data_IF_426969611534
#
_entry.id   IF_426969611534
#
_cell.length_a   1.000
_cell.length_b   1.000
_cell.length_c   1.000
_cell.angle_alpha   90.00
_cell.angle_beta   90.00
_cell.angle_gamma   90.00
#
_symmetry.space_group_name_H-M   'P 1'
#
loop_
_entity.id
_entity.type
_entity.pdbx_description
1 polymer ?
#
# COMPACT_ATOMS: atom_id res chain seq x y z
N UNK A 1 18.06 15.64 10.09
CA UNK A 1 17.38 16.00 9.09
C UNK A 1 17.36 14.46 7.93
N UNK A 2 16.38 14.49 7.25
CA UNK A 2 16.38 12.83 6.65
C UNK A 2 17.45 13.13 5.40
N UNK A 3 18.29 12.07 5.42
CA UNK A 3 19.16 12.06 3.89
C UNK A 3 18.53 12.06 2.79
N UNK A 4 19.34 13.32 1.61
CA UNK A 4 18.57 13.21 -0.02
C UNK A 4 18.45 11.89 -0.18
N UNK A 5 19.30 10.44 0.17
CA UNK A 5 19.21 9.22 -0.24
C UNK A 5 17.86 8.62 0.49
N UNK A 6 17.33 8.71 1.52
CA UNK A 6 16.79 8.20 2.00
C UNK A 6 14.78 8.91 1.52
N UNK A 7 15.12 10.33 1.22
CA UNK A 7 13.74 10.94 0.17
C UNK A 7 14.26 10.30 -0.98
N UNK A 8 14.84 9.77 -2.14
CA UNK A 8 14.68 9.75 -3.34
C UNK A 8 14.40 7.75 -2.89
N UNK A 9 14.76 7.34 -2.13
CA UNK A 9 14.59 5.74 -2.07
C UNK A 9 13.64 5.45 -0.42
N UNK A 10 12.34 5.60 -0.72
CA UNK A 10 11.21 5.73 0.25
C UNK A 10 11.39 4.00 0.72
N UNK A 11 11.70 2.58 -0.58
CA UNK A 11 11.34 1.58 -0.35
C UNK A 11 12.53 1.19 0.98
N UNK A 12 13.94 1.52 1.29
CA UNK A 12 15.10 1.41 2.27
C UNK A 12 14.18 1.56 3.89
N UNK A 13 14.71 1.47 4.97
CA UNK A 13 14.41 1.83 5.98
C UNK A 13 14.87 3.19 6.17
N UNK A 14 13.73 3.67 6.84
CA UNK A 14 13.85 5.59 6.98
C UNK A 14 14.26 5.62 8.30
N UNK A 15 13.64 5.09 9.52
CA UNK A 15 13.87 5.37 10.76
C UNK A 15 16.09 5.10 10.68
N UNK A 16 15.27 4.53 12.44
CA UNK A 16 16.79 4.07 13.20
C UNK A 16 16.39 3.19 14.40
N UNK A 17 16.78 2.36 15.05
CA UNK A 17 16.62 1.76 16.30
C UNK A 17 16.90 2.50 17.40
N UNK A 18 17.18 3.39 17.27
CA UNK A 18 17.39 4.64 18.59
C UNK A 18 15.77 5.37 18.25
N UNK A 19 15.29 5.54 17.47
CA UNK A 19 13.75 5.85 17.51
C UNK A 19 12.82 5.69 18.33
N UNK A 20 12.20 6.59 18.53
CA UNK A 20 10.95 5.78 19.73
C UNK A 20 9.43 6.52 19.22
N UNK A 21 8.20 5.96 19.46
CA UNK A 21 7.24 6.19 18.57
C UNK A 21 6.95 6.35 17.26
N UNK A 22 7.70 4.94 16.93
CA UNK A 22 8.05 5.21 15.41
C UNK A 22 7.86 3.68 14.82
N UNK A 23 6.71 3.72 13.52
CA UNK A 23 6.95 2.18 12.88
C UNK A 23 6.93 2.37 11.53
N UNK A 24 7.76 1.21 10.75
CA UNK A 24 7.94 0.96 9.22
C UNK A 24 7.72 -0.21 9.23
N UNK A 25 6.18 -0.28 7.93
CA UNK A 25 5.61 -1.52 7.62
C UNK A 25 6.13 -1.04 5.47
N UNK A 26 6.17 -2.84 5.40
CA UNK A 26 6.04 -2.93 4.12
C UNK A 26 5.10 -3.85 3.70
N UNK A 27 4.42 -3.44 2.64
CA UNK A 27 2.79 -4.59 2.21
C UNK A 27 3.18 -4.69 0.97
N UNK A 28 3.16 -6.20 0.66
CA UNK A 28 3.65 -6.83 -0.60
C UNK A 28 2.33 -7.76 -0.44
N UNK A 29 1.83 -7.58 -1.61
CA UNK A 29 0.38 -8.00 -1.95
C UNK A 29 0.72 -8.98 -3.29
N UNK A 30 0.47 -10.35 -2.91
CA UNK A 30 0.76 -11.59 -3.96
C UNK A 30 -0.27 -12.30 -4.30
N UNK A 31 -0.53 -12.60 -5.97
CA UNK A 31 -1.76 -13.08 -6.41
C UNK A 31 -1.56 -13.77 -7.95
N UNK A 32 -1.66 -15.06 -7.38
CA UNK A 32 -1.28 -16.55 -8.74
C UNK A 32 -2.15 -15.87 -9.67
N UNK A 33 -2.01 -16.83 -10.86
CA UNK A 33 -2.34 -16.38 -12.27
C UNK A 33 -3.78 -17.30 -12.62
N UNK A 34 -3.98 -18.54 -11.14
CA UNK A 34 -5.25 -18.85 -10.91
C UNK A 34 -6.69 -18.38 -9.96
N UNK A 35 -6.17 -17.32 -9.19
CA UNK A 35 -6.58 -16.31 -8.73
C UNK A 35 -7.44 -17.10 -7.71
N UNK A 36 -6.91 -18.24 -6.91
CA UNK A 36 -7.03 -18.94 -5.90
C UNK A 36 -6.46 -18.56 -4.59
N UNK A 37 -4.85 -17.79 -5.19
CA UNK A 37 -4.50 -17.59 -4.32
C UNK A 37 -4.30 -15.77 -3.91
N UNK A 38 -4.85 -15.24 -2.98
CA UNK A 38 -4.54 -13.76 -2.59
C UNK A 38 -3.81 -13.54 -1.01
N UNK A 39 -2.41 -12.85 -1.34
CA UNK A 39 -2.09 -13.37 0.01
C UNK A 39 -1.21 -12.10 0.33
N UNK A 40 -1.21 -11.09 1.46
CA UNK A 40 -0.50 -10.04 1.85
C UNK A 40 0.51 -10.63 2.93
N UNK A 41 2.10 -10.08 2.96
CA UNK A 41 2.73 -10.46 3.30
C UNK A 41 3.12 -8.61 4.07
N UNK A 42 3.39 -8.06 5.32
CA UNK A 42 3.53 -7.08 5.98
C UNK A 42 4.60 -7.18 7.36
N UNK A 43 6.06 -7.39 6.48
CA UNK A 43 7.37 -7.44 7.11
C UNK A 43 7.17 -6.07 7.89
N UNK A 44 7.41 -5.53 9.30
CA UNK A 44 6.54 -4.45 10.02
C UNK A 44 7.89 -4.36 11.20
N UNK A 45 8.41 -3.03 11.74
CA UNK A 45 8.96 -2.53 12.61
C UNK A 45 8.36 -1.66 13.51
N UNK A 46 7.81 -2.00 14.52
CA UNK A 46 7.08 -0.92 15.65
C UNK A 46 8.09 -1.07 16.90
N UNK A 47 8.99 0.64 17.35
CA UNK A 47 9.56 1.32 17.99
C UNK A 47 8.87 1.82 19.17
N UNK A 48 9.24 1.61 20.31
CA UNK A 48 8.37 2.27 21.41
C UNK A 48 9.37 2.80 22.08
N UNK A 49 8.95 3.95 22.87
CA UNK A 49 9.72 4.77 24.06
C UNK A 49 9.80 3.32 24.98
N UNK A 50 8.95 2.58 25.85
CA UNK A 50 9.26 1.24 26.27
C UNK A 50 10.26 0.45 25.75
N UNK A 51 11.32 0.09 26.02
CA UNK A 51 12.32 -0.50 25.44
C UNK A 51 12.00 -2.30 25.16
N UNK A 52 11.21 -2.67 26.16
CA UNK A 52 10.70 -3.81 26.40
C UNK A 52 9.66 -3.79 25.38
N UNK A 53 9.06 -3.12 24.76
CA UNK A 53 7.84 -2.93 23.78
C UNK A 53 8.27 -2.81 22.59
N UNK A 54 9.84 -2.81 21.78
CA UNK A 54 10.27 -2.89 20.60
C UNK A 54 10.14 -4.14 19.75
N UNK A 55 9.39 -4.43 19.02
CA UNK A 55 9.10 -5.32 18.11
C UNK A 55 9.21 -5.69 16.84
N UNK A 56 9.48 -6.50 15.90
CA UNK A 56 9.39 -6.61 14.49
C UNK A 56 8.53 -7.68 14.46
N UNK A 57 8.14 -7.71 13.14
CA UNK A 57 6.85 -8.70 12.82
C UNK A 57 6.35 -9.10 11.41
N UNK A 58 5.70 -9.81 11.35
CA UNK A 58 5.29 -10.54 10.09
C UNK A 58 3.83 -10.51 10.09
N UNK A 59 2.81 -9.24 9.75
CA UNK A 59 1.88 -9.70 9.82
C UNK A 59 1.49 -10.76 8.27
N UNK A 60 0.36 -11.68 8.06
CA UNK A 60 0.45 -12.27 6.67
C UNK A 60 -1.48 -12.09 6.94
N UNK A 61 -1.61 -11.96 5.15
CA UNK A 61 -3.46 -11.78 5.33
C UNK A 61 -3.69 -12.80 4.32
N UNK A 62 -4.63 -13.82 4.46
CA UNK A 62 -5.38 -14.68 3.20
C UNK A 62 -6.52 -13.70 3.02
N UNK A 63 -6.56 -13.16 1.79
CA UNK A 63 -7.64 -12.52 1.24
C UNK A 63 -8.61 -13.65 0.55
N UNK A 64 -8.36 -14.53 1.15
CA UNK A 64 -9.47 -15.99 0.45
C UNK A 64 -10.07 -16.20 1.78
N UNK A 65 -9.55 -16.51 2.56
CA UNK A 65 -10.61 -17.06 3.92
C UNK A 65 -10.84 -15.67 5.03
N UNK A 66 -10.00 -14.63 4.98
CA UNK A 66 -9.42 -13.45 5.68
C UNK A 66 -8.69 -13.84 7.10
N UNK A 67 -8.14 -14.99 7.17
CA UNK A 67 -7.18 -14.99 7.86
C UNK A 67 -6.54 -14.36 7.93
N UNK A 68 -5.84 -14.17 9.54
CA UNK A 68 -4.73 -13.35 9.98
C UNK A 68 -3.27 -13.77 10.63
N UNK A 69 -2.78 -14.00 10.50
CA UNK A 69 -1.29 -13.98 11.09
C UNK A 69 -0.81 -13.10 11.61
N UNK A 70 -0.06 -13.05 12.65
CA UNK A 70 0.62 -12.17 13.31
C UNK A 70 2.31 -12.85 14.06
N UNK A 71 2.94 -12.88 13.08
CA UNK A 71 4.16 -13.37 13.75
C UNK A 71 5.49 -12.86 14.04
N UNK A 72 5.22 -12.53 15.69
CA UNK A 72 6.11 -11.35 16.35
C UNK A 72 7.58 -12.04 16.78
N UNK A 73 8.81 -11.42 16.40
CA UNK A 73 10.03 -11.77 16.65
C UNK A 73 10.62 -10.56 17.48
N UNK A 74 11.68 -11.21 18.46
CA UNK A 74 12.10 -9.90 19.22
C UNK A 74 12.97 -8.87 18.42
N UNK A 75 13.69 -7.33 18.87
CA UNK A 75 13.83 -6.47 17.68
C UNK A 75 15.06 -6.82 17.00
N UNK A 76 16.08 -7.45 17.74
CA UNK A 76 17.38 -8.42 17.40
C UNK A 76 17.14 -8.65 16.47
N UNK A 77 16.12 -9.71 15.70
CA UNK A 77 15.91 -10.52 14.33
C UNK A 77 15.29 -9.28 13.59
N UNK A 78 15.72 -8.04 13.71
CA UNK A 78 15.02 -7.14 12.71
C UNK A 78 16.89 -6.63 11.66
N UNK A 79 16.96 -6.49 10.50
CA UNK A 79 18.05 -6.21 9.98
C UNK A 79 17.86 -5.31 8.54
N UNK A 80 18.07 -4.15 7.97
CA UNK A 80 17.79 -3.91 7.03
C UNK A 80 19.15 -3.33 6.89
N UNK A 81 19.21 -3.37 5.18
CA UNK A 81 20.19 -2.25 4.55
C UNK A 81 19.90 -0.50 4.69
N UNK A 82 21.37 -0.05 4.80
CA UNK A 82 21.19 1.65 4.40
C UNK A 82 21.55 1.46 2.88
N UNK A 83 21.43 1.31 1.75
CA UNK A 83 21.42 1.48 0.73
C UNK A 83 20.63 1.01 -0.61
N UNK A 84 20.03 -0.13 -0.10
CA UNK A 84 18.98 -0.99 -0.69
C UNK A 84 18.04 -1.63 -0.04
N UNK A 85 17.17 -1.54 -0.99
CA UNK A 85 15.69 -2.30 -0.40
C UNK A 85 15.89 -3.82 0.02
N UNK A 86 16.29 -3.96 1.57
CA UNK A 86 16.27 -5.26 1.96
C UNK A 86 16.31 -5.47 3.26
N UNK A 87 15.15 -5.98 3.52
CA UNK A 87 14.75 -5.72 5.12
C UNK A 87 14.98 -7.86 5.48
N UNK A 88 15.14 -8.44 6.56
CA UNK A 88 15.10 -9.22 7.20
C UNK A 88 14.49 -9.02 8.39
N UNK A 89 13.67 -10.08 8.65
CA UNK A 89 13.03 -10.73 10.29
C UNK A 89 13.04 -11.97 10.07
N UNK A 90 13.59 -12.43 11.43
CA UNK A 90 13.92 -13.76 11.30
C UNK A 90 14.79 -14.70 10.75
N UNK A 91 14.30 -15.43 9.75
CA UNK A 91 14.90 -16.00 8.82
C UNK A 91 14.29 -15.64 7.02
N UNK A 92 13.42 -14.80 7.71
CA UNK A 92 12.61 -14.52 6.12
C UNK A 92 13.11 -13.00 5.81
N UNK A 93 13.52 -12.88 4.40
CA UNK A 93 14.47 -11.81 3.66
C UNK A 93 13.16 -11.19 2.69
N UNK A 94 13.05 -9.88 2.82
CA UNK A 94 12.51 -8.90 1.74
C UNK A 94 12.85 -7.77 0.91
N UNK A 95 13.05 -7.32 -0.24
CA UNK A 95 13.62 -6.77 -1.16
C UNK A 95 12.40 -6.70 -2.17
N UNK A 96 12.93 -5.70 -3.08
CA UNK A 96 12.63 -4.95 -4.63
C UNK A 96 12.23 -6.71 -5.52
N UNK A 97 13.23 -7.12 -5.63
CA UNK A 97 13.23 -8.35 -6.28
C UNK A 97 13.26 -9.69 -6.00
N UNK A 98 12.78 -9.72 -4.96
CA UNK A 98 12.56 -10.82 -3.81
C UNK A 98 11.83 -10.80 -2.74
N UNK A 99 10.85 -12.41 -2.28
CA UNK A 99 10.74 -12.27 -0.94
C UNK A 99 11.20 -13.77 -0.61
N UNK A 100 11.52 -14.18 0.83
CA UNK A 100 12.09 -15.68 0.86
C UNK A 100 11.75 -15.62 1.54
N UNK A 101 10.75 -16.57 2.61
CA UNK A 101 9.79 -16.86 3.35
C UNK A 101 10.03 -17.76 4.07
N UNK A 102 10.57 -17.82 5.28
CA UNK A 102 10.93 -18.94 6.47
C UNK A 102 10.19 -18.61 7.54
N UNK A 103 8.77 -18.85 8.03
CA UNK A 103 8.51 -18.80 8.69
C UNK A 103 8.16 -20.19 9.46
N UNK A 104 8.18 -20.26 10.77
CA UNK A 104 7.55 -21.91 11.62
C UNK A 104 7.00 -21.49 13.12
N UNK A 105 6.15 -20.72 13.15
CA UNK A 105 6.08 -20.32 14.44
C UNK A 105 4.01 -19.56 14.60
N UNK A 106 3.95 -19.98 15.98
CA UNK A 106 2.35 -19.32 15.66
C UNK A 106 1.52 -20.22 15.08
N UNK A 107 1.14 -21.22 15.07
CA UNK A 107 0.28 -22.64 14.38
C UNK A 107 0.66 -21.85 12.62
N UNK A 108 1.65 -20.90 12.31
CA UNK A 108 1.67 -21.11 10.83
C UNK A 108 3.00 -21.48 10.18
N UNK A 109 2.67 -22.24 9.35
CA UNK A 109 4.43 -22.91 8.68
C UNK A 109 4.25 -21.92 7.15
N UNK A 110 5.06 -21.13 6.99
CA UNK A 110 5.39 -20.81 5.77
C UNK A 110 6.96 -20.77 5.11
N UNK A 111 7.29 -21.48 3.74
CA UNK A 111 8.23 -21.64 3.08
C UNK A 111 8.49 -21.03 1.76
N UNK A 112 8.97 -20.79 1.07
CA UNK A 112 9.26 -20.36 -0.34
C UNK A 112 10.11 -19.09 -0.55
N UNK A 113 10.32 -19.22 -1.86
CA UNK A 113 11.29 -17.98 -2.45
C UNK A 113 10.13 -17.64 -3.62
N UNK A 114 9.67 -16.51 -3.63
CA UNK A 114 9.54 -15.53 -4.48
C UNK A 114 9.80 -14.89 -5.67
N UNK A 115 10.45 -14.72 -6.81
CA UNK A 115 11.28 -13.64 -7.66
C UNK A 115 10.07 -12.19 -8.09
N UNK A 116 10.49 -11.35 -8.58
CA UNK A 116 9.57 -9.98 -9.04
C UNK A 116 10.41 -9.87 -9.49
N UNK A 117 9.30 -9.35 -10.98
CA UNK A 117 10.47 -8.95 -12.29
C UNK A 117 9.42 -7.52 -12.90
N UNK A 118 9.81 -7.23 -13.68
CA UNK A 118 9.34 -5.90 -14.89
C UNK A 118 8.42 -5.12 -14.14
N UNK A 119 8.94 -4.33 -12.83
CA UNK A 119 8.22 -3.41 -11.62
C UNK A 119 8.12 -2.23 -12.84
N UNK A 120 6.82 -1.81 -12.37
CA UNK A 120 6.23 -0.27 -13.03
C UNK A 120 6.01 0.34 -11.70
N UNK A 121 7.34 1.23 -11.85
CA UNK A 121 7.25 2.35 -11.08
C UNK A 121 6.58 3.06 -10.79
N UNK A 122 6.34 4.53 -10.28
CA UNK A 122 5.87 5.78 -9.99
C UNK A 122 7.29 6.96 -10.62
N UNK A 123 7.13 7.93 -11.14
CA UNK A 123 7.70 9.10 -11.48
C UNK A 123 8.48 9.06 -9.99
N UNK A 124 9.40 8.77 -9.91
CA UNK A 124 10.51 9.83 -9.06
C UNK A 124 11.56 10.93 -9.11
N UNK A 125 11.24 12.21 -9.11
CA UNK A 125 11.93 13.35 -9.50
C UNK A 125 12.71 14.10 -8.46
N UNK A 126 13.68 14.63 -8.60
CA UNK A 126 14.08 15.89 -7.25
C UNK A 126 13.18 16.92 -6.69
N UNK A 127 12.61 17.55 -7.46
CA UNK A 127 10.91 17.76 -6.96
C UNK A 127 9.90 17.06 -6.71
N UNK A 128 9.30 16.39 -7.17
CA UNK A 128 8.78 15.06 -7.18
C UNK A 128 8.73 13.52 -7.03
N UNK A 129 9.97 13.63 -5.83
CA UNK A 129 10.12 12.27 -5.28
C UNK A 129 8.69 11.12 -5.37
N UNK A 130 9.09 10.33 -5.40
CA UNK A 130 8.13 8.57 -5.13
C UNK A 130 6.53 9.34 -5.39
N UNK A 131 5.79 8.74 -4.62
CA UNK A 131 4.24 8.95 -4.24
C UNK A 131 3.94 9.88 -3.37
N UNK A 132 4.53 10.72 -2.24
CA UNK A 132 4.61 11.96 -1.40
C UNK A 132 4.86 12.89 -2.59
N UNK A 133 5.54 13.03 -3.71
CA UNK A 133 5.76 14.44 -4.24
C UNK A 133 6.53 15.33 -3.67
N UNK A 134 6.34 16.74 -3.52
CA UNK A 134 6.64 17.90 -2.62
C UNK A 134 7.14 17.50 -1.23
N UNK A 135 5.86 16.86 -0.58
CA UNK A 135 5.55 16.41 1.07
C UNK A 135 6.60 15.31 1.43
N UNK A 136 7.38 14.48 0.22
CA UNK A 136 8.11 14.01 0.79
C UNK A 136 9.61 14.71 1.71
N UNK A 137 9.62 15.86 1.43
CA UNK A 137 10.49 16.64 2.17
C UNK A 137 9.88 17.30 3.27
N UNK A 138 8.45 17.84 3.59
CA UNK A 138 7.99 18.44 4.68
C UNK A 138 7.83 17.22 6.01
N UNK A 139 9.05 18.13 7.07
CA UNK A 139 9.30 16.96 8.26
C UNK A 139 7.85 16.87 8.86
N UNK A 140 8.08 16.18 9.55
CA UNK A 140 6.55 15.82 11.62
C UNK A 140 5.41 15.22 10.96
N UNK A 141 4.87 14.95 9.47
CA UNK A 141 4.23 14.01 8.93
C UNK A 141 3.76 13.05 10.37
N UNK A 142 2.24 12.93 10.15
CA UNK A 142 2.00 11.44 11.12
C UNK A 142 2.74 10.41 10.62
N UNK A 143 1.96 10.31 9.12
CA UNK A 143 2.45 8.89 8.13
C UNK A 143 3.48 9.65 6.58
N UNK A 144 4.05 8.69 6.19
CA UNK A 144 4.71 9.03 5.04
C UNK A 144 4.18 7.67 4.04
N UNK A 145 3.81 7.63 2.86
CA UNK A 145 3.62 6.77 2.01
C UNK A 145 4.64 6.50 1.20
N UNK A 146 4.90 5.37 0.74
CA UNK A 146 5.79 5.07 -0.36
C UNK A 146 5.40 3.97 -1.58
N UNK A 147 4.97 4.23 -2.51
CA UNK A 147 4.74 3.13 -3.47
C UNK A 147 5.80 2.68 -4.12
N UNK A 148 6.22 1.11 -4.24
CA UNK A 148 7.43 0.70 -4.61
C UNK A 148 6.94 -0.03 -5.90
N UNK A 149 6.05 -0.49 -5.93
CA UNK A 149 5.84 -1.21 -7.47
C UNK A 149 4.17 -1.09 -7.57
N UNK A 150 3.55 -0.58 -8.81
CA UNK A 150 2.47 -0.60 -9.22
C UNK A 150 1.80 -1.79 -9.69
N UNK A 151 2.94 -2.25 -10.55
CA UNK A 151 2.53 -3.76 -10.68
C UNK A 151 4.14 -4.38 -11.42
N UNK A 152 3.96 -5.68 -10.87
CA UNK A 152 5.01 -6.58 -11.45
C UNK A 152 4.73 -8.11 -11.38
N UNK A 153 5.49 -8.68 -12.20
CA UNK A 153 5.43 -10.00 -12.52
C UNK A 153 5.79 -10.84 -10.84
N UNK A 154 5.22 -11.77 -11.21
CA UNK A 154 6.04 -12.57 -9.53
C UNK A 154 6.35 -14.37 -10.02
N UNK A 155 7.37 -15.31 -9.85
CA UNK A 155 7.79 -16.55 -10.28
C UNK A 155 7.74 -17.22 -8.52
N UNK A 156 7.72 -18.26 -8.75
CA UNK A 156 8.33 -19.20 -7.55
C UNK A 156 7.14 -20.22 -6.55
N UNK A 157 7.49 -20.45 -5.74
CA UNK A 157 6.57 -21.11 -4.67
C UNK A 157 6.87 -20.64 -3.86
N UNK A 158 5.57 -21.25 -3.47
CA UNK A 158 5.01 -20.73 -1.32
C UNK A 158 4.45 -22.21 -1.07
N UNK A 159 4.82 -22.89 0.31
CA UNK A 159 4.32 -23.48 0.82
C UNK A 159 3.90 -23.00 1.98
N UNK A 160 2.33 -22.71 2.06
CA UNK A 160 1.54 -22.16 3.47
C UNK A 160 0.75 -23.37 4.35
N UNK A 161 1.21 -24.08 5.17
CA UNK A 161 0.77 -24.89 5.76
C UNK A 161 0.76 -26.21 5.12
N UNK A 162 0.48 -26.80 4.91
CA UNK A 162 0.00 -28.11 4.06
C UNK A 162 -0.43 -27.40 2.00
N UNK A 163 -0.80 -26.07 2.03
CA UNK A 163 -1.05 -26.07 0.76
C UNK A 163 0.18 -25.49 -0.09
N UNK A 164 0.33 -25.96 -1.44
CA UNK A 164 1.28 -25.67 -2.32
C UNK A 164 0.84 -24.17 -3.09
N UNK A 165 1.34 -22.98 -3.08
CA UNK A 165 0.81 -22.45 -4.01
C UNK A 165 2.28 -22.00 -5.31
N UNK A 166 1.57 -22.44 -6.39
CA UNK A 166 2.70 -21.76 -7.57
C UNK A 166 2.35 -20.61 -8.12
N UNK A 167 3.89 -19.85 -8.52
CA UNK A 167 3.39 -18.52 -9.02
C UNK A 167 4.29 -18.62 -10.63
N UNK A 168 3.18 -18.46 -11.43
CA UNK A 168 4.12 -18.70 -13.03
C UNK A 168 3.53 -17.24 -13.56
N UNK A 169 3.74 -17.52 -14.70
CA UNK A 169 3.34 -16.48 -15.74
C UNK A 169 1.67 -16.08 -15.86
N UNK A 170 1.19 -14.30 -15.63
CA UNK A 170 0.48 -14.06 -15.12
C UNK A 170 0.18 -13.44 -13.39
N UNK A 171 0.75 -14.19 -12.76
CA UNK A 171 0.63 -14.16 -11.32
C UNK A 171 1.22 -12.30 -11.00
N UNK A 172 1.07 -11.90 -10.43
CA UNK A 172 1.18 -10.16 -9.93
C UNK A 172 1.42 -10.22 -8.57
N UNK A 173 2.15 -8.62 -8.74
CA UNK A 173 2.09 -8.34 -7.24
C UNK A 173 2.20 -6.84 -7.00
N UNK A 174 1.98 -6.23 -5.90
CA UNK A 174 2.10 -4.95 -5.68
C UNK A 174 3.19 -4.80 -4.50
N UNK A 175 3.70 -3.62 -4.21
CA UNK A 175 4.52 -2.97 -2.90
C UNK A 175 4.46 -1.83 -2.69
N UNK A 176 4.05 -1.80 -1.30
CA UNK A 176 4.35 -0.10 -0.83
C UNK A 176 5.03 -0.09 0.30
N UNK A 177 4.70 0.77 1.18
CA UNK A 177 5.28 1.47 2.27
C UNK A 177 4.92 2.01 3.17
N UNK A 178 4.02 2.00 4.32
CA UNK A 178 4.13 3.34 4.94
C UNK A 178 5.31 3.48 6.53
N UNK A 179 5.62 4.56 6.84
CA UNK A 179 6.29 4.83 8.07
C UNK A 179 6.04 6.28 8.36
N UNK A 180 5.56 6.30 10.18
CA UNK A 180 5.90 7.27 10.52
C UNK A 180 5.58 7.19 12.54
N UNK A 181 4.45 7.95 12.70
CA UNK A 181 4.32 7.66 14.05
C UNK A 181 2.94 6.80 14.26
N UNK A 182 1.96 7.14 13.36
CA UNK A 182 0.41 6.50 13.57
C UNK A 182 -0.06 6.35 12.18
N UNK A 183 -1.28 5.91 12.17
CA UNK A 183 -2.11 5.62 11.16
C UNK A 183 -2.74 7.05 11.05
N UNK A 184 -3.40 7.75 10.05
CA UNK A 184 -4.52 8.74 10.47
C UNK A 184 -5.42 8.52 11.01
N UNK A 185 -6.22 9.29 11.48
CA UNK A 185 -7.60 9.38 12.27
C UNK A 185 -8.62 8.61 11.85
N UNK A 186 -8.76 8.63 10.14
CA UNK A 186 -9.77 8.48 9.09
C UNK A 186 -9.25 7.99 8.01
N UNK A 187 -9.60 7.68 6.95
CA UNK A 187 -8.81 7.06 5.75
C UNK A 187 -9.94 6.28 4.94
N UNK A 188 -9.43 6.07 3.83
CA UNK A 188 -9.61 5.21 2.86
C UNK A 188 -8.45 4.56 1.88
N UNK A 189 -8.35 3.63 2.03
CA UNK A 189 -6.54 3.15 0.96
C UNK A 189 -7.57 2.25 0.10
N UNK A 190 -7.22 2.00 -1.08
CA UNK A 190 -7.59 0.98 -2.02
C UNK A 190 -6.42 0.84 -3.22
N UNK A 191 -6.30 -0.29 -3.50
CA UNK A 191 -5.63 -0.79 -4.47
C UNK A 191 -5.90 -1.81 -5.38
N UNK A 192 -5.60 -1.76 -7.02
CA UNK A 192 -5.92 -2.88 -7.78
C UNK A 192 -4.69 -3.10 -8.92
N UNK A 193 -3.95 -4.07 -9.35
CA UNK A 193 -3.66 -4.60 -10.73
C UNK A 193 -4.14 -5.58 -11.06
N UNK A 194 -5.34 -5.85 -11.47
CA UNK A 194 -5.97 -6.70 -12.17
C UNK A 194 -7.21 -6.44 -12.40
N UNK A 195 -7.21 -5.80 -13.39
CA UNK A 195 -7.96 -5.36 -14.58
C UNK A 195 -8.12 -6.36 -16.23
N UNK A 196 -8.78 -5.73 -16.67
CA UNK A 196 -9.14 -6.83 -17.96
C UNK A 196 -8.41 -6.73 -18.69
N UNK A 197 -7.93 -5.17 -19.02
CA UNK A 197 -6.74 -4.89 -19.84
C UNK A 197 -5.53 -4.74 -19.12
N UNK A 198 -4.23 -5.37 -19.46
CA UNK A 198 -3.17 -5.20 -19.04
C UNK A 198 -1.98 -4.69 -19.81
N UNK A 199 -0.62 -3.85 -19.17
CA UNK A 199 -0.78 -3.50 -17.68
C UNK A 199 -1.54 -2.47 -17.22
N UNK A 200 -2.51 -2.46 -16.02
CA UNK A 200 -3.19 -1.71 -15.53
C UNK A 200 -3.11 -1.85 -13.43
N UNK A 201 -2.52 -0.36 -13.46
CA UNK A 201 -3.24 -0.76 -12.15
C UNK A 201 -3.44 0.47 -11.11
N UNK A 202 -4.29 0.82 -10.15
CA UNK A 202 -4.23 1.83 -9.27
C UNK A 202 -4.42 1.43 -7.81
N UNK A 203 -3.94 2.84 -7.57
CA UNK A 203 -4.03 2.88 -6.00
C UNK A 203 -4.39 4.26 -5.49
N UNK A 204 -5.16 4.51 -4.48
CA UNK A 204 -5.75 5.68 -3.82
C UNK A 204 -5.71 5.48 -2.35
N UNK A 205 -4.85 6.61 -2.16
CA UNK A 205 -4.94 7.44 -0.36
C UNK A 205 -5.77 8.08 -0.50
N UNK A 206 -6.53 8.42 0.70
CA UNK A 206 -7.23 9.54 1.03
C UNK A 206 -7.57 9.70 2.59
N UNK A 207 -6.37 10.49 3.21
CA UNK A 207 -6.49 10.73 4.54
C UNK A 207 -6.94 12.10 5.26
N UNK A 208 -7.10 11.90 6.75
CA UNK A 208 -6.91 13.44 7.51
C UNK A 208 -5.82 13.05 7.97
N UNK A 209 -5.05 14.52 7.81
CA UNK A 209 -3.84 14.77 8.24
C UNK A 209 -3.53 15.50 9.18
N UNK A 210 -2.72 15.68 10.02
CA UNK A 210 -2.93 16.47 11.14
C UNK A 210 -1.51 16.86 11.05
N UNK A 211 -1.36 18.14 10.56
CA UNK A 211 -0.02 19.01 10.23
C UNK A 211 0.50 20.31 10.96
N UNK A 212 1.51 20.34 12.02
CA UNK A 212 1.50 22.07 12.69
C UNK A 212 0.27 22.64 13.38
N UNK A 213 -0.93 21.48 14.12
CA UNK A 213 -1.81 22.31 14.96
C UNK A 213 -3.18 22.25 14.38
N UNK A 214 -3.06 21.80 12.75
CA UNK A 214 -3.64 21.77 11.93
C UNK A 214 -4.26 20.70 11.18
N UNK A 215 -5.62 20.46 10.97
CA UNK A 215 -6.17 18.67 9.71
C UNK A 215 -6.52 19.69 8.59
N UNK A 216 -6.17 18.46 7.60
CA UNK A 216 -6.50 18.66 6.24
C UNK A 216 -6.36 17.18 5.25
N UNK A 217 -7.38 17.10 4.75
CA UNK A 217 -7.88 15.96 3.81
C UNK A 217 -7.10 16.26 2.97
N UNK A 218 -5.83 15.05 3.23
CA UNK A 218 -4.77 14.89 1.77
C UNK A 218 -5.22 13.44 0.99
N UNK A 219 -4.39 13.32 -0.58
CA UNK A 219 -4.68 12.29 -1.02
C UNK A 219 -3.41 12.10 -2.18
N UNK A 220 -3.13 10.88 -2.33
CA UNK A 220 -2.80 10.53 -3.47
C UNK A 220 -3.32 9.57 -4.03
N UNK A 221 -3.54 9.52 -5.44
CA UNK A 221 -4.33 8.53 -6.32
C UNK A 221 -3.12 8.71 -7.73
N UNK A 222 -3.46 7.13 -8.16
CA UNK A 222 -2.32 7.09 -9.43
C UNK A 222 -2.93 5.55 -10.34
N UNK A 223 -3.49 6.05 -11.07
CA UNK A 223 -3.54 4.80 -12.16
C UNK A 223 -2.53 4.83 -13.53
N UNK A 224 -2.34 3.87 -13.80
CA UNK A 224 -1.25 3.09 -14.53
C UNK A 224 -2.44 2.42 -15.62
N UNK A 225 -1.98 3.01 -17.11
CA UNK A 225 -2.34 2.35 -18.01
C UNK A 225 -1.42 1.98 -19.44
N UNK A 226 -0.90 1.07 -19.52
CA UNK A 226 0.07 0.51 -20.33
C UNK A 226 0.84 1.30 -19.53
N UNK A 227 1.86 2.02 -20.28
CA UNK A 227 3.18 2.71 -19.54
C UNK A 227 2.84 3.95 -19.20
N UNK A 228 1.33 4.97 -19.17
CA UNK A 228 1.38 6.06 -18.92
C UNK A 228 0.14 5.85 -17.45
N UNK A 229 0.98 7.07 -16.53
CA UNK A 229 0.81 7.30 -15.53
C UNK A 229 -0.16 8.41 -15.33
N UNK A 230 -1.74 8.80 -15.04
CA UNK A 230 -2.20 9.33 -14.51
C UNK A 230 -2.03 9.44 -12.98
N UNK A 231 -1.31 10.96 -12.89
CA UNK A 231 -1.73 11.36 -11.24
C UNK A 231 -2.12 12.36 -10.82
N UNK A 232 -2.67 12.06 -9.59
CA UNK A 232 -4.51 13.05 -9.30
C UNK A 232 -3.50 13.10 -6.96
N UNK A 233 -2.68 14.33 -6.55
CA UNK A 233 -2.71 14.57 -5.43
C UNK A 233 -3.09 15.88 -5.09
N UNK A 234 -2.94 16.11 -3.72
CA UNK A 234 -3.68 17.29 -3.19
C UNK A 234 -2.66 18.25 -3.45
N UNK A 235 -1.20 17.81 -3.73
CA UNK A 235 -0.47 18.34 -4.16
C UNK A 235 0.12 18.88 -5.94
N UNK A 236 -1.28 18.42 -6.50
CA UNK A 236 -0.59 18.72 -8.01
C UNK A 236 -2.09 19.38 -8.51
N UNK A 237 -2.91 20.16 -7.52
CA UNK A 237 -3.85 20.61 -7.96
C UNK A 237 -4.84 20.13 -8.39
N UNK A 238 -5.09 19.23 -8.00
CA UNK A 238 -6.26 18.16 -7.93
C UNK A 238 -7.12 18.06 -6.99
N UNK A 239 -8.43 17.72 -6.80
CA UNK A 239 -9.17 17.87 -5.34
C UNK A 239 -10.34 16.74 -5.51
N UNK A 240 -10.84 16.76 -4.81
CA UNK A 240 -11.70 15.52 -4.36
C UNK A 240 -12.92 16.55 -4.67
N UNK A 241 -14.10 16.14 -5.65
CA UNK A 241 -15.53 16.76 -5.64
C UNK A 241 -16.91 16.45 -5.29
N UNK A 242 -16.56 14.80 -5.28
CA UNK A 242 -17.58 14.17 -4.31
C UNK A 242 -16.85 13.10 -3.26
N UNK A 243 -17.06 12.80 -2.30
CA UNK A 243 -17.40 11.16 -1.71
C UNK A 243 -18.06 10.96 -1.20
N UNK A 244 -18.55 9.63 -1.80
CA UNK A 244 -20.27 9.18 -1.62
C UNK A 244 -19.90 7.83 -0.48
N UNK A 245 -19.90 7.84 0.55
CA UNK A 245 -19.84 6.55 1.51
C UNK A 245 -21.18 5.47 1.03
N UNK A 246 -21.26 4.22 1.26
CA UNK A 246 -22.43 3.14 1.40
C UNK A 246 -21.74 1.92 2.33
N UNK A 247 -22.63 1.18 2.63
CA UNK A 247 -22.13 0.13 3.80
C UNK A 247 -21.53 -0.57 2.63
N UNK A 248 -20.26 -0.49 3.48
CA UNK A 248 -19.40 -1.76 2.44
C UNK A 248 -18.82 -0.72 1.41
N UNK A 249 -19.01 0.34 0.61
CA UNK A 249 -18.82 0.82 -0.74
C UNK A 249 -18.44 2.47 -0.38
N UNK A 250 -17.76 3.00 -1.60
CA UNK A 250 -17.69 3.73 -1.58
C UNK A 250 -17.38 4.77 -3.09
N UNK A 251 -18.42 5.68 -3.50
CA UNK A 251 -17.91 6.41 -4.63
C UNK A 251 -17.26 7.74 -4.57
N UNK A 252 -16.48 7.90 -5.57
CA UNK A 252 -15.21 8.58 -5.05
C UNK A 252 -15.14 9.38 -6.53
N UNK A 253 -15.05 11.21 -6.27
CA UNK A 253 -14.93 11.47 -7.78
C UNK A 253 -13.57 13.39 -7.75
N UNK A 254 -12.69 12.65 -8.95
CA UNK A 254 -11.32 13.09 -7.84
C UNK A 254 -11.50 13.92 -9.24
N UNK A 255 -10.96 15.08 -9.95
CA UNK A 255 -10.77 16.18 -10.24
C UNK A 255 -9.41 17.49 -10.61
N UNK A 256 -9.39 17.47 -11.82
CA UNK A 256 -8.49 18.70 -11.74
C UNK A 256 -8.52 19.69 -13.15
N UNK A 257 -8.15 20.91 -13.63
CA UNK A 257 -8.24 21.62 -14.79
C UNK A 257 -8.20 20.73 -16.36
N UNK A 258 -8.16 19.29 -16.18
CA UNK A 258 -7.91 18.69 -17.41
C UNK A 258 -8.70 17.73 -17.85
N UNK A 259 -9.19 16.86 -16.23
CA UNK A 259 -9.25 15.72 -16.57
C UNK A 259 -10.58 15.37 -14.91
N UNK A 260 -11.54 14.52 -15.00
CA UNK A 260 -12.72 13.85 -14.12
C UNK A 260 -12.21 12.43 -14.20
N UNK A 261 -11.97 12.18 -12.66
CA UNK A 261 -12.01 10.56 -12.28
C UNK A 261 -12.86 9.88 -11.88
N UNK A 262 -13.43 9.22 -11.98
CA UNK A 262 -14.71 8.80 -11.06
C UNK A 262 -14.74 7.23 -10.99
N UNK A 263 -14.47 6.56 -9.36
CA UNK A 263 -13.65 5.54 -8.82
C UNK A 263 -15.28 5.09 -8.07
N UNK A 264 -15.02 3.84 -8.29
CA UNK A 264 -16.50 3.05 -7.46
C UNK A 264 -16.07 1.83 -6.77
N UNK A 265 -15.66 1.75 -5.48
CA UNK A 265 -15.10 0.45 -4.69
C UNK A 265 -15.97 -0.34 -3.93
N UNK A 266 -16.07 -1.59 -4.15
CA UNK A 266 -16.86 -2.43 -3.03
C UNK A 266 -16.44 -3.64 -2.73
N UNK A 267 -16.30 -3.26 -1.18
CA UNK A 267 -15.94 -3.84 0.05
C UNK A 267 -15.85 -5.95 -0.70
N UNK A 268 -15.40 -6.81 -0.04
CA UNK A 268 -15.19 -8.18 -0.15
C UNK A 268 -14.87 -8.57 1.24
N UNK A 269 -14.51 -9.83 1.27
CA UNK A 269 -14.31 -10.19 2.83
C UNK A 269 -13.01 -9.54 3.22
N UNK A 270 -13.29 -9.33 4.79
CA UNK A 270 -12.40 -8.54 5.58
C UNK A 270 -12.09 -8.57 6.78
N UNK A 271 -10.79 -8.67 7.18
CA UNK A 271 -10.07 -8.80 8.27
C UNK A 271 -9.38 -7.88 8.98
N UNK A 272 -9.03 -8.05 10.66
CA UNK A 272 -8.92 -7.07 11.14
C UNK A 272 -7.07 -7.26 11.40
N UNK A 273 -6.57 -6.17 11.00
CA UNK A 273 -4.86 -6.15 10.83
C UNK A 273 -4.83 -5.24 11.95
N UNK A 274 -3.69 -4.96 12.87
CA UNK A 274 -2.91 -4.53 14.11
C UNK A 274 -2.84 -3.14 12.80
N UNK A 275 -2.87 -2.14 13.40
CA UNK A 275 -2.20 -0.46 13.22
C UNK A 275 -1.24 0.36 14.13
N UNK A 276 -0.58 0.87 13.19
CA UNK A 276 0.30 1.62 14.63
C UNK A 276 -0.54 2.77 14.73
N UNK A 277 -0.36 3.25 16.54
CA UNK A 277 -0.92 4.09 17.33
C UNK A 277 0.18 4.93 18.40
N UNK A 278 0.76 5.96 17.51
CA UNK A 278 2.46 6.29 18.74
C UNK A 278 3.42 5.33 18.52
N UNK A 279 3.47 4.93 17.31
CA UNK A 279 4.34 3.50 17.38
C UNK A 279 4.14 1.70 17.72
N UNK A 280 2.68 1.69 18.88
CA UNK A 280 2.63 0.70 19.71
C UNK A 280 1.30 0.28 17.99
N UNK A 281 1.18 -0.76 18.25
CA UNK A 281 0.18 -1.67 17.14
C UNK A 281 -1.24 -2.26 17.79
N UNK A 282 -1.52 -1.28 18.61
CA UNK A 282 -2.67 -1.39 19.20
C UNK A 282 -3.98 -0.89 18.44
N UNK A 283 -4.17 0.07 17.21
CA UNK A 283 -5.15 0.52 16.67
C UNK A 283 -5.94 -0.63 15.15
N UNK A 284 -6.29 -1.12 15.06
CA UNK A 284 -6.85 -1.78 14.14
C UNK A 284 -7.18 -1.44 12.95
N UNK A 285 -6.67 -1.90 11.59
CA UNK A 285 -7.25 -1.62 10.10
C UNK A 285 -8.38 -2.88 9.75
N UNK A 286 -8.90 -2.42 8.92
CA UNK A 286 -10.23 -3.47 8.66
C UNK A 286 -10.31 -3.37 7.15
N UNK A 287 -9.22 -4.27 6.78
CA UNK A 287 -8.68 -4.64 5.05
C UNK A 287 -9.67 -5.65 4.73
N UNK A 288 -9.83 -6.05 3.08
CA UNK A 288 -9.99 -6.90 2.36
C UNK A 288 -9.27 -6.51 1.26
N UNK A 289 -8.48 -7.85 0.64
CA UNK A 289 -8.06 -8.10 -0.40
C UNK A 289 -8.63 -8.91 -1.21
N UNK A 290 -9.81 -8.96 -1.98
CA UNK A 290 -10.83 -9.46 -2.54
C UNK A 290 -11.76 -8.58 -3.17
N UNK A 291 -11.69 -7.42 -3.04
CA UNK A 291 -12.91 -6.29 -3.54
C UNK A 291 -12.36 -5.73 -4.84
N UNK A 292 -13.90 -5.00 -5.17
CA UNK A 292 -13.86 -4.61 -6.86
C UNK A 292 -13.75 -3.05 -6.55
N UNK A 293 -12.98 -2.78 -7.51
CA UNK A 293 -13.19 -1.22 -7.67
C UNK A 293 -13.19 -1.14 -9.35
N UNK A 294 -14.34 -0.27 -9.78
CA UNK A 294 -14.30 0.17 -10.86
C UNK A 294 -14.03 1.90 -11.35
N UNK A 295 -13.19 2.04 -12.13
CA UNK A 295 -12.37 2.93 -12.61
C UNK A 295 -12.90 3.65 -13.78
N UNK A 296 -13.42 4.98 -13.53
CA UNK A 296 -13.81 5.97 -15.32
C UNK A 296 -12.92 6.88 -15.30
N UNK A 297 -11.79 7.11 -16.00
CA UNK A 297 -11.59 8.69 -16.55
C UNK A 297 -11.89 9.26 -17.51
N UNK A 298 -11.75 10.81 -17.47
CA UNK A 298 -12.36 11.38 -18.59
C UNK A 298 -11.45 12.42 -18.91
N UNK A 299 -11.13 13.00 -20.53
CA UNK A 299 -10.85 14.26 -20.54
C UNK A 299 -11.81 15.59 -20.52
N UNK A 300 -11.55 16.32 -19.82
CA UNK A 300 -12.43 17.80 -19.84
C UNK A 300 -11.86 18.35 -21.43
N UNK A 301 -12.89 18.66 -22.35
CA UNK A 301 -12.58 19.41 -23.33
C UNK A 301 -13.24 20.98 -23.41
N UNK A 302 -12.68 21.62 -23.25
CA UNK A 302 -13.27 22.89 -22.93
C UNK A 302 -14.27 23.61 -24.54
N UNK A 303 -14.41 22.86 -25.10
CA UNK A 303 -14.89 23.11 -27.07
C UNK A 303 -15.60 22.45 -26.84
N UNK A 304 -16.48 21.30 -25.95
CA UNK A 304 -17.20 20.07 -26.11
C UNK A 304 -18.03 20.18 -24.73
N UNK A 305 -19.29 20.13 -24.88
CA UNK A 305 -20.16 19.81 -24.25
C UNK A 305 -20.48 18.75 -23.59
N UNK A 306 -19.59 17.51 -23.98
CA UNK A 306 -19.59 15.88 -22.97
C UNK A 306 -17.99 16.14 -22.66
N UNK A 307 -17.38 15.65 -21.37
CA UNK A 307 -16.02 15.09 -21.43
C UNK A 307 -15.96 13.49 -22.04
N UNK A 308 -14.60 13.38 -22.54
CA UNK A 308 -14.44 12.51 -23.84
C UNK A 308 -14.18 11.48 -22.37
N UNK A 309 -14.68 9.76 -22.58
CA UNK A 309 -14.20 9.01 -21.53
C UNK A 309 -13.08 8.47 -22.27
N UNK A 310 -11.54 8.13 -21.90
CA UNK A 310 -10.09 7.83 -22.11
C UNK A 310 -10.09 6.57 -21.17
N UNK A 311 -10.74 6.26 -20.16
CA UNK A 311 -10.23 4.90 -19.30
C UNK A 311 -11.46 4.45 -18.62
N UNK A 312 -11.90 3.18 -18.98
CA UNK A 312 -12.66 2.69 -18.18
C UNK A 312 -12.34 0.60 -17.92
N UNK A 313 -12.42 0.60 -16.53
CA UNK A 313 -12.06 -0.84 -16.55
C UNK A 313 -12.42 -1.28 -15.03
N UNK A 314 -12.58 -2.64 -14.70
CA UNK A 314 -12.82 -2.96 -13.42
C UNK A 314 -11.69 -3.53 -13.03
N UNK A 315 -11.23 -3.36 -11.90
CA UNK A 315 -10.03 -4.37 -10.98
C UNK A 315 -10.77 -5.31 -9.86
N UNK A 316 -10.47 -6.34 -9.84
CA UNK A 316 -10.50 -7.39 -9.40
C UNK A 316 -9.45 -7.53 -7.54
N UNK A 317 -9.76 -8.28 -7.05
CA UNK A 317 -8.95 -8.24 -5.93
C UNK A 317 -8.39 -7.06 -5.70
N UNK A 318 -9.14 -6.66 -5.10
CA UNK A 318 -8.71 -5.27 -4.71
C UNK A 318 -8.43 -4.84 -3.43
N UNK A 319 -7.23 -4.45 -2.79
CA UNK A 319 -6.70 -4.07 -1.33
C UNK A 319 -8.12 -2.84 -1.09
N UNK A 320 -9.13 -2.93 -0.14
CA UNK A 320 -9.78 -1.78 0.11
C UNK A 320 -9.98 -2.18 1.82
N UNK A 321 -9.73 -0.93 2.43
CA UNK A 321 -10.08 -0.07 3.48
C UNK A 321 -10.80 1.08 3.46
N UNK A 322 -11.79 0.97 4.44
CA UNK A 322 -12.85 2.64 4.51
C UNK A 322 -12.94 2.20 6.37
N UNK A 323 -12.24 3.49 6.64
CA UNK A 323 -11.91 3.51 8.09
C UNK A 323 -12.57 5.06 8.38
N UNK A 324 -13.68 5.44 8.94
CA UNK A 324 -14.44 6.44 9.63
C UNK A 324 -14.41 7.31 8.57
N UNK A 325 -14.69 7.33 7.26
CA UNK A 325 -14.84 7.52 5.73
C UNK A 325 -16.04 8.86 6.20
N UNK A 326 -16.45 8.70 7.46
CA UNK A 326 -17.85 9.95 7.53
C UNK A 326 -16.87 10.98 7.75
N UNK A 327 -16.10 11.13 8.24
CA UNK A 327 -14.85 12.56 8.75
C UNK A 327 -14.16 13.00 7.85
N UNK A 328 -14.23 12.27 6.42
CA UNK A 328 -13.32 12.87 5.06
C UNK A 328 -14.33 13.56 3.85
N UNK A 329 -15.67 13.70 4.00
CA UNK A 329 -16.56 14.62 4.04
C UNK A 329 -16.36 15.96 3.75
#
# INVERSE_FOLDING_TARGET
MKSYQKIRNPAIFQGSLKKNSYYEGWYFKLVNHKLNSVLAFIPTIALNEDKDKKVCFIQVLDGLSSEVFYVEYPIEKFWSSNSQFLIKIGNSYFSKEKIKLDIDQKGINIKGDIKFMDHKHIPNTLISPGAMGPFAYLPFMQTYHGIISMNHQIRGNLKLNTQKIIYEQGSKGYIEKDWGKSFPDAWIWMQTNHFAKEPRSFMLSIAEIPWMGYKFIGFLCFLLDGNKIYRFATYTGARIRKLIPGKGSVKIIIEDKRKTLIIKAKRGSSASLKAPNLGLMTARSIESIDSTISIQLFNKNSNKSKEELIFQDTGKYGGLELMKVENLI
#
